data_IF_752495380975
#
_entry.id   IF_752495380975
#
_cell.length_a   1.000
_cell.length_b   1.000
_cell.length_c   1.000
_cell.angle_alpha   90.00
_cell.angle_beta   90.00
_cell.angle_gamma   90.00
#
_symmetry.space_group_name_H-M   'P 1'
#
loop_
_entity.id
_entity.type
_entity.pdbx_description
1 polymer ?
#
# COMPACT_ATOMS: atom_id res chain seq x y z
N UNK A 1 9.56 -8.11 -3.87
CA UNK A 1 10.74 -7.81 -2.97
C UNK A 1 10.76 -9.61 -1.66
N UNK A 2 12.19 -9.71 -2.26
CA UNK A 2 12.21 -10.86 -1.74
C UNK A 2 12.11 -10.79 -0.37
N UNK A 3 11.66 -11.77 0.73
CA UNK A 3 12.19 -11.89 2.11
C UNK A 3 13.59 -11.32 2.80
N UNK A 4 14.49 -11.50 2.45
CA UNK A 4 15.56 -11.47 2.58
C UNK A 4 16.32 -10.07 2.27
N UNK A 5 15.32 -9.14 1.59
CA UNK A 5 15.69 -7.78 1.36
C UNK A 5 14.88 -7.03 2.53
N UNK A 6 14.00 -7.76 3.41
CA UNK A 6 13.34 -7.01 4.37
C UNK A 6 13.50 -7.54 5.85
N UNK A 7 14.59 -7.13 6.65
CA UNK A 7 15.31 -7.54 7.54
C UNK A 7 14.29 -7.28 9.02
N UNK A 8 13.82 -6.19 9.10
CA UNK A 8 12.32 -5.91 9.81
C UNK A 8 11.22 -5.31 9.24
N UNK A 9 9.72 -6.13 9.24
CA UNK A 9 9.23 -5.30 8.42
C UNK A 9 8.30 -4.46 9.09
N UNK A 10 8.77 -4.41 10.59
CA UNK A 10 7.97 -3.22 11.22
C UNK A 10 9.09 -2.08 11.83
N UNK A 11 10.33 -1.74 10.64
CA UNK A 11 10.98 -0.46 10.57
C UNK A 11 10.90 -0.02 9.22
N UNK A 12 9.84 0.34 8.80
CA UNK A 12 9.93 0.89 7.18
C UNK A 12 9.11 1.99 7.63
N UNK A 13 9.95 3.20 6.68
CA UNK A 13 8.56 4.29 6.31
C UNK A 13 7.80 4.35 5.41
N UNK A 14 6.50 4.41 5.08
CA UNK A 14 5.46 3.91 3.92
C UNK A 14 4.83 5.48 3.63
N UNK A 15 5.12 6.29 2.17
CA UNK A 15 4.69 7.32 2.14
C UNK A 15 4.09 7.35 0.41
N UNK A 16 3.16 8.28 0.36
CA UNK A 16 2.44 8.54 -0.79
C UNK A 16 2.77 10.00 -1.17
N UNK A 17 2.21 10.23 -2.45
CA UNK A 17 2.46 11.41 -3.04
C UNK A 17 1.20 12.41 -4.01
N UNK A 18 0.66 12.65 -4.33
CA UNK A 18 -0.43 13.34 -5.12
C UNK A 18 0.60 14.30 -5.81
N UNK A 19 0.68 13.84 -6.61
CA UNK A 19 1.37 15.16 -7.87
C UNK A 19 3.03 15.00 -7.05
N UNK A 20 2.85 16.56 -6.35
CA UNK A 20 4.05 16.86 -5.16
C UNK A 20 4.11 16.97 -4.21
N UNK A 21 2.38 17.01 -3.95
CA UNK A 21 2.25 16.92 -2.51
C UNK A 21 2.31 15.67 -1.56
N UNK A 22 2.80 15.20 -0.39
CA UNK A 22 2.34 14.11 0.58
C UNK A 22 1.28 14.24 0.99
N UNK A 23 0.49 13.09 1.07
CA UNK A 23 -0.69 13.00 1.37
C UNK A 23 -0.81 11.80 2.26
N UNK A 24 -0.12 10.85 2.23
CA UNK A 24 -0.17 9.66 3.83
C UNK A 24 1.66 9.68 3.71
N UNK A 25 1.85 9.28 4.98
CA UNK A 25 3.22 9.45 5.28
C UNK A 25 3.02 8.73 6.80
N UNK A 26 3.84 7.02 7.43
CA UNK A 26 3.46 6.79 8.13
C UNK A 26 4.87 5.46 8.36
N UNK A 27 4.20 4.83 9.33
CA UNK A 27 5.58 4.02 9.97
C UNK A 27 4.97 2.44 10.28
N UNK A 28 5.43 1.48 9.70
CA UNK A 28 4.96 0.17 10.24
C UNK A 28 4.99 -0.13 11.57
N UNK A 29 5.97 0.43 12.37
CA UNK A 29 5.88 -0.13 14.05
C UNK A 29 4.14 0.65 14.40
N UNK A 30 3.88 1.43 13.71
CA UNK A 30 2.47 2.23 14.21
C UNK A 30 1.12 1.00 13.70
N UNK A 31 1.73 -0.15 13.22
CA UNK A 31 0.33 -0.67 13.25
C UNK A 31 0.11 -1.60 14.18
N UNK A 32 -1.51 -1.03 14.33
CA UNK A 32 -2.27 -1.62 15.70
C UNK A 32 -2.06 -3.11 15.59
N UNK A 33 -2.30 -4.01 14.53
CA UNK A 33 -2.03 -5.73 14.27
C UNK A 33 -1.10 -5.69 13.66
N UNK A 34 0.11 -6.49 14.30
CA UNK A 34 1.41 -7.41 13.92
C UNK A 34 0.89 -8.10 12.35
N UNK A 35 1.44 -8.48 11.71
CA UNK A 35 1.45 -9.67 10.58
C UNK A 35 1.24 -10.50 10.98
N UNK A 36 2.03 -11.79 12.08
CA UNK A 36 1.71 -13.20 12.75
C UNK A 36 -0.11 -12.63 13.38
N UNK A 37 -0.26 -11.86 13.61
CA UNK A 37 -1.89 -11.54 13.87
C UNK A 37 -2.75 -11.40 12.73
N UNK A 38 -2.41 -10.74 12.03
CA UNK A 38 -3.01 -10.62 10.88
C UNK A 38 -3.36 -12.10 9.86
N UNK A 39 -2.05 -12.99 9.59
CA UNK A 39 -2.32 -13.79 9.19
C UNK A 39 -3.08 -14.85 10.19
N UNK A 40 -2.74 -14.76 10.90
CA UNK A 40 -3.39 -15.90 12.23
C UNK A 40 -4.81 -16.02 12.30
N UNK A 41 -5.12 -14.34 12.39
CA UNK A 41 -6.79 -14.06 12.37
C UNK A 41 -7.42 -14.51 10.81
N UNK A 42 -6.79 -14.01 9.85
CA UNK A 42 -7.33 -14.47 8.54
C UNK A 42 -7.61 -16.03 8.22
N UNK A 43 -6.46 -16.83 8.70
CA UNK A 43 -6.38 -17.95 8.19
C UNK A 43 -7.45 -18.77 9.06
N UNK A 44 -8.17 -18.17 10.11
CA UNK A 44 -9.05 -19.02 10.96
C UNK A 44 -10.14 -18.45 10.55
N UNK A 45 -10.65 -17.46 9.84
CA UNK A 45 -11.79 -17.55 8.71
C UNK A 45 -11.74 -18.10 7.35
N UNK A 46 -10.48 -17.96 6.68
CA UNK A 46 -10.59 -18.56 5.23
C UNK A 46 -9.03 -19.24 5.00
N UNK A 47 -9.02 -20.07 4.15
CA UNK A 47 -7.82 -20.75 3.82
C UNK A 47 -6.92 -19.73 3.11
N UNK A 48 -5.65 -19.52 3.48
CA UNK A 48 -4.31 -18.94 2.48
C UNK A 48 -3.94 -19.70 1.82
N UNK A 49 -3.90 -19.31 -0.04
CA UNK A 49 -2.94 -20.41 -0.81
C UNK A 49 -2.20 -19.27 -1.13
N UNK A 50 -0.73 -20.09 -1.13
CA UNK A 50 0.35 -19.56 -2.16
C UNK A 50 0.13 -18.27 -2.89
N UNK A 51 0.37 -17.46 -2.97
CA UNK A 51 0.31 -16.34 -3.86
C UNK A 51 -0.73 -15.53 -3.11
N UNK A 52 -1.05 -15.39 -2.14
CA UNK A 52 -2.31 -14.66 -1.57
C UNK A 52 -1.87 -13.37 -1.13
N UNK A 53 -2.45 -12.42 -1.14
CA UNK A 53 -1.79 -10.97 -0.86
C UNK A 53 -2.70 -10.35 0.06
N UNK A 54 -2.33 -9.91 1.23
CA UNK A 54 -2.74 -9.35 2.27
C UNK A 54 -2.34 -8.26 2.53
N UNK A 55 -3.01 -6.92 2.24
CA UNK A 55 -3.28 -5.73 2.85
C UNK A 55 -3.27 -5.58 4.35
N UNK A 56 -2.02 -4.70 4.74
CA UNK A 56 -2.27 -4.68 6.07
C UNK A 56 -2.67 -3.44 6.66
N UNK A 57 -3.19 -2.48 6.13
CA UNK A 57 -3.95 -1.21 6.51
C UNK A 57 -3.22 -0.18 5.95
N UNK A 58 -3.38 0.99 6.02
CA UNK A 58 -2.70 2.46 5.39
C UNK A 58 -2.72 3.40 6.99
N UNK A 59 -1.53 4.40 6.57
CA UNK A 59 -1.55 5.57 7.50
C UNK A 59 -2.57 6.43 7.71
N UNK A 60 -2.68 7.23 8.06
CA UNK A 60 -3.28 8.68 8.21
C UNK A 60 -3.39 9.33 6.53
N UNK A 61 -4.05 9.90 6.26
CA UNK A 61 -3.97 11.14 5.31
C UNK A 61 -4.99 10.34 3.95
N UNK A 62 -5.74 9.28 3.61
CA UNK A 62 -6.49 8.91 2.90
C UNK A 62 -7.73 10.09 2.01
N UNK A 63 -7.45 10.24 0.74
CA UNK A 63 -8.28 11.01 0.15
C UNK A 63 -8.73 10.92 -1.33
N UNK A 64 -9.20 11.64 -1.67
CA UNK A 64 -9.49 11.82 -3.35
C UNK A 64 -8.36 11.86 -4.16
N UNK A 65 -8.70 11.18 -4.97
CA UNK A 65 -7.30 10.99 -6.14
C UNK A 65 -8.57 11.80 -7.19
N UNK A 66 -7.90 13.10 -8.35
CA UNK A 66 -8.25 13.20 -9.18
C UNK A 66 -7.74 12.30 -11.00
N UNK A 67 -8.34 11.86 -11.89
CA UNK A 67 -8.07 11.73 -13.36
C UNK A 67 -7.43 13.15 -13.71
N UNK A 68 -5.75 12.34 -14.58
CA UNK A 68 -4.84 13.87 -14.80
C UNK A 68 -3.38 13.91 -13.72
N UNK A 69 -3.93 13.22 -12.68
CA UNK A 69 -3.00 13.80 -11.24
C UNK A 69 -2.08 12.31 -10.93
N UNK A 70 -0.53 12.53 -10.71
CA UNK A 70 0.37 11.36 -10.62
C UNK A 70 0.43 10.82 -9.51
N UNK A 71 -0.11 9.66 -8.90
CA UNK A 71 0.32 9.50 -7.96
C UNK A 71 1.67 8.78 -8.03
N UNK A 72 2.46 8.62 -6.58
CA UNK A 72 3.83 8.10 -6.45
C UNK A 72 3.54 7.62 -5.23
N UNK A 73 3.94 6.46 -4.70
CA UNK A 73 3.91 6.00 -3.43
C UNK A 73 5.38 4.81 -3.32
N UNK A 74 5.81 4.67 -2.03
CA UNK A 74 6.66 3.65 -1.80
C UNK A 74 7.10 3.61 -0.50
N UNK A 75 8.11 2.95 -0.12
CA UNK A 75 8.71 2.28 1.11
C UNK A 75 10.28 3.04 1.30
N UNK A 76 10.39 4.07 2.33
CA UNK A 76 12.01 4.57 2.22
C UNK A 76 12.98 3.89 2.02
N UNK A 77 13.73 4.34 1.00
CA UNK A 77 14.68 3.83 0.99
C UNK A 77 15.06 2.34 0.30
N UNK A 78 13.80 1.58 -0.18
CA UNK A 78 13.56 -0.14 -0.54
C UNK A 78 12.88 0.18 -1.59
N UNK A 79 11.74 0.93 -2.47
CA UNK A 79 10.98 0.53 -3.41
C UNK A 79 10.10 2.12 -4.02
N UNK A 80 10.16 2.41 -4.85
CA UNK A 80 9.49 3.77 -5.63
C UNK A 80 8.45 3.11 -6.47
N UNK A 81 7.14 3.42 -6.68
CA UNK A 81 5.67 3.04 -7.53
C UNK A 81 5.32 4.15 -8.25
N UNK A 82 4.97 4.39 -9.49
CA UNK A 82 3.94 5.43 -9.88
C UNK A 82 3.00 4.99 -10.80
N UNK A 83 1.76 5.98 -10.49
CA UNK A 83 0.77 5.60 -11.15
C UNK A 83 0.32 6.92 -11.75
N UNK A 84 -0.24 6.23 -12.88
CA UNK A 84 -0.99 7.86 -13.57
C UNK A 84 -2.36 7.32 -13.85
N UNK A 85 -2.76 8.64 -13.06
CA UNK A 85 -4.21 8.14 -12.99
C UNK A 85 -5.06 8.41 -13.74
N UNK A 86 -6.27 7.77 -14.90
CA UNK A 86 -7.26 8.16 -15.46
C UNK A 86 -8.39 7.64 -15.32
N UNK A 87 -9.11 8.46 -15.88
CA UNK A 87 -10.39 8.30 -16.15
C UNK A 87 -10.99 6.69 -16.72
N UNK A 88 -11.62 5.66 -16.56
CA UNK A 88 -12.03 4.90 -16.97
C UNK A 88 -12.66 4.98 -18.40
N UNK A 89 -12.69 4.88 -19.51
CA UNK A 89 -13.05 4.88 -20.69
C UNK A 89 -14.07 3.96 -20.54
N UNK A 90 -15.24 4.53 -20.66
CA UNK A 90 -16.67 3.54 -20.85
C UNK A 90 -16.55 2.61 -22.20
N UNK A 91 -16.34 2.01 -22.89
CA UNK A 91 -16.56 1.29 -23.86
C UNK A 91 -17.97 1.87 -24.42
N UNK A 92 -18.45 2.87 -25.71
CA UNK A 92 -19.33 2.97 -26.28
C UNK A 92 -20.03 4.80 -25.80
N UNK A 93 -19.24 5.52 -25.59
CA UNK A 93 -19.16 6.65 -25.60
C UNK A 93 -18.99 7.80 -26.79
N UNK A 94 -19.09 7.74 -27.67
CA UNK A 94 -18.88 8.16 -28.91
C UNK A 94 -19.31 10.00 -28.64
#
# INVERSE_FOLDING_TARGET
LPKSAVPDPYNFELWLKVDREIRQQGSTKDMIFKIPYLISHISSIMTLFEGDVILTGSPQGVGPVKAGQKTTAGIAGLLVVRFDNKKRRRPGSA
#
